data_IF_346122929634
#
_entry.id   IF_346122929634
#
_cell.length_a   1.000
_cell.length_b   1.000
_cell.length_c   1.000
_cell.angle_alpha   90.00
_cell.angle_beta   90.00
_cell.angle_gamma   90.00
#
_symmetry.space_group_name_H-M   'P 1'
#
loop_
_entity.id
_entity.type
_entity.pdbx_description
1 polymer ?
#
# COMPACT_ATOMS: atom_id res chain seq x y z
N UNK A 1 -31.10 -49.82 -60.14
CA UNK A 1 -32.18 -49.31 -59.92
C UNK A 1 -33.04 -50.23 -59.12
N UNK A 2 -32.89 -50.87 -57.60
CA UNK A 2 -33.79 -51.26 -56.95
C UNK A 2 -33.90 -51.17 -55.82
N UNK A 3 -35.57 -50.95 -55.68
CA UNK A 3 -36.36 -50.18 -54.94
C UNK A 3 -36.29 -51.36 -53.31
N UNK A 4 -35.66 -51.14 -52.09
CA UNK A 4 -35.99 -51.82 -51.03
C UNK A 4 -36.70 -51.02 -50.32
N UNK A 5 -37.88 -51.42 -50.01
CA UNK A 5 -39.11 -50.58 -49.11
C UNK A 5 -38.23 -51.31 -47.33
N UNK A 6 -37.86 -50.12 -47.03
CA UNK A 6 -37.64 -50.00 -45.53
C UNK A 6 -38.74 -49.62 -44.70
N UNK A 7 -39.37 -50.86 -43.88
CA UNK A 7 -40.15 -50.72 -42.60
C UNK A 7 -40.25 -49.47 -42.02
N UNK A 8 -40.28 -48.26 -41.48
CA UNK A 8 -39.81 -47.56 -40.30
C UNK A 8 -40.52 -48.26 -39.23
N UNK A 9 -40.22 -49.01 -38.51
CA UNK A 9 -40.89 -49.26 -36.98
C UNK A 9 -40.67 -47.65 -36.25
N UNK A 10 -42.13 -47.35 -35.74
CA UNK A 10 -42.53 -46.33 -34.97
C UNK A 10 -42.39 -47.36 -33.48
N UNK A 11 -41.90 -47.50 -32.87
CA UNK A 11 -41.72 -47.73 -31.87
C UNK A 11 -42.18 -46.69 -30.76
N UNK A 12 -43.52 -46.44 -30.28
CA UNK A 12 -43.39 -45.01 -29.37
C UNK A 12 -43.12 -45.81 -28.45
N UNK A 13 -41.97 -45.54 -27.96
CA UNK A 13 -41.83 -45.43 -26.22
C UNK A 13 -42.82 -44.84 -25.20
N UNK A 14 -44.06 -45.37 -25.14
CA UNK A 14 -44.54 -44.85 -23.81
C UNK A 14 -43.51 -44.84 -22.86
N UNK A 15 -43.01 -43.64 -22.04
CA UNK A 15 -42.48 -43.15 -21.65
C UNK A 15 -43.81 -42.82 -20.11
N UNK A 16 -43.94 -44.37 -19.61
CA UNK A 16 -44.85 -44.34 -18.73
C UNK A 16 -44.36 -42.83 -17.78
N UNK A 17 -44.92 -42.22 -17.15
CA UNK A 17 -44.72 -41.38 -16.69
C UNK A 17 -45.02 -42.22 -15.06
N UNK A 18 -43.64 -42.14 -14.67
CA UNK A 18 -43.68 -42.41 -13.36
C UNK A 18 -43.91 -41.16 -12.50
N UNK A 19 -44.85 -40.67 -12.05
CA UNK A 19 -45.19 -39.62 -11.12
C UNK A 19 -44.15 -39.93 -10.23
N UNK A 20 -43.17 -39.49 -9.95
CA UNK A 20 -42.54 -39.35 -8.35
C UNK A 20 -43.50 -38.68 -7.51
N UNK A 21 -43.56 -38.71 -6.68
CA UNK A 21 -44.77 -38.41 -5.33
C UNK A 21 -43.38 -37.23 -4.93
N UNK A 22 -43.89 -36.04 -4.90
CA UNK A 22 -43.22 -34.90 -4.56
C UNK A 22 -44.24 -33.71 -3.71
N UNK A 23 -43.36 -33.54 -2.56
CA UNK A 23 -43.97 -32.38 -1.42
C UNK A 23 -42.76 -31.40 -1.70
N UNK A 24 -43.65 -29.64 -1.73
CA UNK A 24 -42.96 -28.75 -1.89
C UNK A 24 -43.06 -27.52 -1.31
N UNK A 25 -42.44 -27.45 0.28
CA UNK A 25 -43.11 -26.55 0.73
C UNK A 25 -42.63 -24.55 0.45
N UNK A 26 -43.21 -23.85 0.45
CA UNK A 26 -43.07 -22.48 0.58
C UNK A 26 -43.84 -21.47 1.64
N UNK A 27 -43.44 -20.59 1.59
CA UNK A 27 -43.49 -19.47 2.56
C UNK A 27 -43.09 -19.15 4.15
N UNK A 28 -42.01 -19.77 4.03
CA UNK A 28 -40.97 -19.69 5.52
C UNK A 28 -40.44 -18.50 5.35
N UNK A 29 -39.97 -18.40 6.53
CA UNK A 29 -39.26 -16.68 6.66
C UNK A 29 -38.58 -16.18 8.11
N UNK A 30 -38.57 -14.78 8.39
CA UNK A 30 -38.11 -14.38 9.55
C UNK A 30 -39.50 -13.87 9.68
N UNK A 31 -40.10 -13.64 10.72
CA UNK A 31 -40.82 -13.04 11.73
C UNK A 31 -40.99 -12.66 12.73
N UNK A 32 -41.26 -11.44 13.52
CA UNK A 32 -40.96 -11.23 15.07
C UNK A 32 -42.08 -11.83 15.65
N UNK A 33 -42.36 -11.83 17.04
CA UNK A 33 -42.83 -12.83 18.14
C UNK A 33 -44.24 -11.77 18.04
N UNK A 34 -45.24 -12.50 18.10
CA UNK A 34 -46.91 -12.43 18.05
C UNK A 34 -46.99 -11.82 16.71
N UNK A 35 -46.31 -12.14 15.66
CA UNK A 35 -46.52 -11.97 14.09
C UNK A 35 -47.39 -13.10 13.65
N UNK A 36 -47.84 -13.41 12.59
CA UNK A 36 -48.38 -14.38 11.72
C UNK A 36 -47.71 -14.83 10.63
N UNK A 37 -47.42 -16.01 9.76
CA UNK A 37 -46.80 -16.21 8.63
C UNK A 37 -48.36 -17.47 8.23
N UNK A 38 -48.11 -17.88 7.31
CA UNK A 38 -48.99 -18.36 6.08
C UNK A 38 -47.82 -19.62 5.60
N UNK A 39 -47.70 -20.84 5.93
CA UNK A 39 -46.81 -22.16 4.82
C UNK A 39 -47.65 -22.43 3.92
N UNK A 40 -47.46 -23.21 2.55
CA UNK A 40 -48.12 -23.91 1.79
C UNK A 40 -47.36 -24.84 1.32
N UNK A 41 -47.72 -26.09 0.79
CA UNK A 41 -47.23 -26.86 0.32
C UNK A 41 -47.80 -27.77 -0.47
N UNK A 42 -47.14 -27.96 -1.77
CA UNK A 42 -47.90 -28.27 -3.15
C UNK A 42 -47.12 -29.61 -3.17
N UNK A 43 -48.61 -31.23 -3.35
CA UNK A 43 -48.00 -32.05 -3.14
C UNK A 43 -48.58 -32.48 -4.56
N UNK A 44 -48.18 -33.64 -5.33
CA UNK A 44 -47.69 -34.02 -6.52
C UNK A 44 -47.42 -35.82 -6.42
N UNK A 45 -47.95 -36.21 -7.65
CA UNK A 45 -47.53 -37.94 -7.83
C UNK A 45 -48.62 -38.59 -6.75
N UNK A 46 -49.73 -38.18 -6.37
CA UNK A 46 -50.49 -39.20 -5.76
C UNK A 46 -51.95 -38.69 -5.59
N UNK A 47 -52.79 -39.21 -5.16
CA UNK A 47 -54.17 -38.44 -5.17
C UNK A 47 -54.29 -37.90 -3.68
N UNK A 48 -54.04 -36.93 -4.07
CA UNK A 48 -54.30 -35.31 -2.58
C UNK A 48 -55.35 -35.87 -1.82
N UNK A 49 -56.59 -35.59 -2.52
CA UNK A 49 -57.53 -35.59 -1.72
C UNK A 49 -58.19 -36.68 -0.92
N UNK A 50 -57.82 -38.12 -1.04
CA UNK A 50 -58.37 -39.13 -0.35
C UNK A 50 -56.97 -39.17 0.67
N UNK A 51 -55.94 -38.50 1.01
CA UNK A 51 -54.94 -39.05 1.63
C UNK A 51 -54.84 -37.91 2.65
N UNK A 52 -54.59 -38.01 3.90
CA UNK A 52 -54.29 -37.26 5.02
C UNK A 52 -53.08 -37.12 5.30
N UNK A 53 -52.97 -35.54 5.81
CA UNK A 53 -51.70 -34.49 5.30
C UNK A 53 -51.38 -34.30 6.91
N UNK A 54 -50.10 -33.99 6.98
CA UNK A 54 -49.23 -33.82 8.66
C UNK A 54 -48.70 -32.38 8.51
N UNK A 55 -48.33 -31.43 8.89
CA UNK A 55 -47.16 -30.80 9.44
C UNK A 55 -46.47 -31.26 10.65
N UNK A 56 -45.30 -31.48 10.49
CA UNK A 56 -44.13 -32.06 11.63
C UNK A 56 -43.19 -31.03 11.37
N UNK A 57 -42.27 -30.56 12.57
CA UNK A 57 -41.25 -29.61 13.00
C UNK A 57 -40.08 -30.31 13.68
N UNK A 58 -39.07 -29.59 13.35
CA UNK A 58 -37.95 -29.76 13.92
C UNK A 58 -37.26 -28.88 14.34
N UNK A 59 -36.70 -28.64 15.52
CA UNK A 59 -36.11 -27.14 16.15
C UNK A 59 -34.84 -27.27 16.33
N UNK A 60 -34.07 -26.61 15.99
CA UNK A 60 -32.45 -26.95 16.41
C UNK A 60 -32.03 -27.53 17.38
N UNK A 61 -31.23 -28.63 17.56
CA UNK A 61 -31.03 -29.60 18.63
C UNK A 61 -32.29 -30.18 19.30
N UNK A 62 -33.21 -29.87 19.07
CA UNK A 62 -34.51 -31.11 19.22
C UNK A 62 -34.90 -32.32 18.18
N UNK A 63 -35.38 -33.30 18.78
CA UNK A 63 -36.29 -34.19 17.59
C UNK A 63 -37.70 -33.69 17.05
N UNK A 64 -38.18 -34.69 16.21
CA UNK A 64 -39.10 -33.98 15.03
C UNK A 64 -39.98 -33.99 16.53
N UNK A 65 -41.34 -33.07 16.02
CA UNK A 65 -42.21 -32.59 16.41
C UNK A 65 -43.61 -32.30 15.77
N UNK A 66 -44.76 -33.56 16.00
CA UNK A 66 -45.74 -33.37 14.93
C UNK A 66 -46.85 -31.99 15.29
N UNK A 67 -46.93 -31.41 14.41
CA UNK A 67 -47.90 -30.00 14.56
C UNK A 67 -49.00 -30.09 14.90
N UNK A 68 -49.78 -30.76 13.47
CA UNK A 68 -50.82 -30.45 13.57
C UNK A 68 -51.32 -31.84 12.15
N UNK A 69 -52.66 -32.00 12.09
CA UNK A 69 -53.06 -33.14 10.88
C UNK A 69 -54.38 -32.82 10.14
N UNK A 70 -54.82 -33.03 9.10
CA UNK A 70 -55.83 -32.64 8.09
C UNK A 70 -56.31 -33.66 7.97
N UNK A 71 -57.44 -34.75 7.98
CA UNK A 71 -57.99 -35.68 7.15
C UNK A 71 -58.30 -35.52 5.94
N UNK A 72 -58.86 -36.37 5.21
CA UNK A 72 -59.35 -36.43 4.03
C UNK A 72 -61.07 -35.94 3.84
N UNK A 73 -61.33 -35.49 2.54
CA UNK A 73 -62.87 -35.64 2.88
C UNK A 73 -63.63 -36.48 3.17
N UNK A 74 -63.69 -37.69 2.87
CA UNK A 74 -64.04 -38.78 3.79
C UNK A 74 -64.18 -38.47 5.05
N UNK A 75 -63.29 -37.77 5.79
CA UNK A 75 -63.43 -37.74 7.24
C UNK A 75 -64.02 -36.67 7.60
N UNK A 76 -64.74 -35.72 6.63
CA UNK A 76 -65.01 -34.51 6.62
C UNK A 76 -64.04 -32.90 7.58
N UNK A 77 -62.75 -33.49 6.86
CA UNK A 77 -61.69 -32.46 7.07
C UNK A 77 -61.38 -32.45 8.27
N UNK A 78 -61.68 -33.66 9.69
CA UNK A 78 -61.12 -33.16 10.54
C UNK A 78 -59.81 -32.70 10.79
N UNK A 79 -59.79 -31.51 11.92
CA UNK A 79 -58.18 -31.04 12.15
C UNK A 79 -58.27 -31.67 13.27
N UNK A 80 -56.66 -31.77 13.67
CA UNK A 80 -55.79 -32.33 14.78
C UNK A 80 -54.50 -31.54 15.34
N UNK A 81 -54.61 -31.05 15.86
CA UNK A 81 -53.33 -29.69 16.99
C UNK A 81 -52.72 -30.35 17.75
N UNK A 82 -51.12 -30.44 17.99
CA UNK A 82 -50.60 -30.40 18.70
C UNK A 82 -50.80 -29.24 19.96
N UNK A 83 -50.48 -30.04 21.37
CA UNK A 83 -50.76 -28.99 22.64
C UNK A 83 -50.16 -28.00 22.51
N UNK A 84 -48.71 -27.77 22.11
CA UNK A 84 -47.95 -26.44 21.88
C UNK A 84 -48.18 -25.81 20.94
N UNK A 85 -49.97 -25.96 19.76
CA UNK A 85 -49.47 -24.83 18.87
C UNK A 85 -51.00 -24.79 18.67
N UNK A 86 -52.15 -25.63 19.59
CA UNK A 86 -53.63 -25.55 19.81
C UNK A 86 -54.43 -23.95 19.69
N UNK A 87 -55.15 -23.45 19.28
CA UNK A 87 -55.76 -21.93 19.01
C UNK A 87 -54.79 -20.93 18.53
N UNK A 88 -53.61 -21.57 18.30
CA UNK A 88 -53.01 -20.94 17.71
C UNK A 88 -52.46 -20.67 15.98
N UNK A 89 -52.30 -22.18 16.26
CA UNK A 89 -52.01 -22.53 14.43
C UNK A 89 -53.65 -23.13 13.73
N UNK A 90 -53.66 -23.00 12.34
CA UNK A 90 -54.77 -23.75 11.82
C UNK A 90 -54.52 -24.26 10.31
N UNK A 91 -54.49 -25.88 10.33
CA UNK A 91 -54.24 -26.66 9.66
C UNK A 91 -55.31 -26.40 8.57
N UNK A 92 -55.17 -25.88 7.10
CA UNK A 92 -56.36 -25.91 6.14
C UNK A 92 -55.61 -26.68 4.54
N UNK A 93 -56.35 -27.40 3.59
CA UNK A 93 -56.12 -27.53 2.51
C UNK A 93 -57.61 -27.45 0.67
N UNK A 94 -56.54 -27.52 0.10
CA UNK A 94 -57.26 -27.27 -1.06
C UNK A 94 -57.05 -28.49 -2.16
N UNK A 95 -58.49 -29.54 -2.17
CA UNK A 95 -58.12 -30.56 -2.71
C UNK A 95 -58.10 -30.30 -4.04
N UNK A 96 -58.57 -29.03 -5.07
CA UNK A 96 -58.19 -28.76 -6.19
C UNK A 96 -57.25 -28.15 -6.89
N UNK A 97 -56.51 -27.49 -5.70
CA UNK A 97 -54.45 -27.11 -6.13
C UNK A 97 -53.96 -28.30 -5.20
N UNK A 98 -54.39 -29.38 -4.57
CA UNK A 98 -53.31 -29.84 -4.27
C UNK A 98 -52.54 -29.13 -2.96
N UNK A 99 -53.33 -28.55 -2.86
CA UNK A 99 -52.24 -27.56 -1.33
C UNK A 99 -52.77 -27.64 -0.10
N UNK A 100 -51.50 -27.95 0.99
CA UNK A 100 -51.69 -28.22 1.65
C UNK A 100 -50.73 -26.56 2.67
N UNK A 101 -51.97 -26.02 3.51
CA UNK A 101 -51.71 -24.80 3.97
C UNK A 101 -51.83 -24.79 6.02
N UNK A 102 -50.55 -24.13 6.24
CA UNK A 102 -50.27 -24.09 7.77
C UNK A 102 -50.05 -22.32 8.46
N UNK A 103 -51.85 -22.23 8.76
CA UNK A 103 -51.64 -20.31 9.56
C UNK A 103 -51.69 -20.41 10.55
N UNK A 104 -50.21 -19.63 10.88
CA UNK A 104 -49.38 -19.35 12.19
C UNK A 104 -49.75 -18.40 12.96
N UNK A 105 -50.53 -17.91 13.69
CA UNK A 105 -51.22 -16.75 14.43
C UNK A 105 -49.94 -16.57 15.56
N UNK A 106 -49.79 -15.68 15.87
CA UNK A 106 -49.36 -15.06 17.56
C UNK A 106 -48.46 -16.31 17.96
N UNK A 107 -46.87 -16.15 16.88
CA UNK A 107 -46.08 -16.52 16.78
C UNK A 107 -45.08 -16.30 17.97
N UNK A 108 -44.48 -17.12 18.39
CA UNK A 108 -43.62 -17.70 19.63
C UNK A 108 -42.19 -17.73 19.02
N UNK A 109 -41.50 -17.37 20.12
CA UNK A 109 -39.42 -17.91 19.79
C UNK A 109 -39.46 -19.52 19.70
N UNK A 110 -40.07 -20.47 20.51
CA UNK A 110 -40.33 -21.87 20.65
C UNK A 110 -41.02 -22.54 19.26
N UNK A 111 -41.48 -21.45 18.18
CA UNK A 111 -41.53 -21.91 17.14
C UNK A 111 -40.59 -22.17 16.05
N UNK A 112 -39.67 -21.48 16.19
CA UNK A 112 -38.88 -21.41 15.30
C UNK A 112 -37.92 -23.61 15.13
N UNK A 113 -38.20 -23.71 14.01
CA UNK A 113 -37.94 -24.50 13.31
C UNK A 113 -37.74 -24.72 11.83
N UNK A 114 -37.61 -25.74 11.55
CA UNK A 114 -37.69 -26.69 10.31
C UNK A 114 -39.10 -26.93 10.31
N UNK A 115 -40.24 -26.99 8.96
CA UNK A 115 -41.42 -27.28 9.08
C UNK A 115 -41.31 -28.52 7.56
N UNK A 116 -41.54 -29.36 7.99
CA UNK A 116 -42.07 -30.29 6.79
C UNK A 116 -43.73 -30.59 6.72
N UNK A 117 -43.95 -31.03 5.58
CA UNK A 117 -44.91 -31.57 5.77
C UNK A 117 -45.33 -32.75 4.52
N UNK A 118 -45.82 -33.76 5.40
CA UNK A 118 -45.91 -35.13 5.18
C UNK A 118 -47.11 -35.77 4.75
N UNK A 119 -46.86 -36.67 4.31
CA UNK A 119 -48.12 -37.53 4.06
C UNK A 119 -47.91 -38.76 4.87
N UNK A 120 -49.34 -38.73 5.17
CA UNK A 120 -49.79 -39.81 6.10
C UNK A 120 -49.71 -41.51 4.94
N UNK A 121 -49.20 -42.37 5.97
CA UNK A 121 -49.24 -44.09 5.79
C UNK A 121 -50.20 -44.81 5.67
N UNK A 122 -50.11 -46.05 5.21
CA UNK A 122 -51.40 -46.79 4.89
C UNK A 122 -51.65 -47.74 6.21
N UNK A 123 -50.14 -47.33 7.30
CA UNK A 123 -50.08 -48.32 8.41
C UNK A 123 -50.91 -47.49 9.60
N UNK A 124 -51.65 -46.60 9.85
CA UNK A 124 -52.19 -46.02 10.44
C UNK A 124 -51.86 -44.47 11.00
N UNK A 125 -52.47 -44.12 11.89
CA UNK A 125 -52.19 -42.14 12.93
C UNK A 125 -50.18 -42.71 12.99
N UNK A 126 -50.07 -41.38 12.75
CA UNK A 126 -48.49 -41.35 12.81
C UNK A 126 -47.25 -42.15 12.00
N UNK A 127 -47.52 -42.65 11.01
CA UNK A 127 -46.87 -43.66 9.94
C UNK A 127 -46.78 -42.75 8.52
N UNK A 128 -45.56 -41.68 8.28
CA UNK A 128 -45.12 -41.09 7.44
C UNK A 128 -44.61 -41.65 6.35
N UNK A 129 -45.31 -41.27 4.86
CA UNK A 129 -44.26 -42.04 3.90
C UNK A 129 -43.62 -41.60 3.50
N UNK A 130 -44.01 -40.18 3.01
CA UNK A 130 -43.24 -39.11 2.36
C UNK A 130 -43.52 -37.81 2.72
N UNK A 131 -42.04 -36.34 2.73
CA UNK A 131 -41.63 -35.82 3.39
C UNK A 131 -40.93 -34.58 2.42
N UNK A 132 -41.77 -33.66 2.54
CA UNK A 132 -41.19 -32.73 1.72
C UNK A 132 -39.53 -32.07 2.12
N UNK A 133 -39.01 -30.95 1.25
CA UNK A 133 -37.77 -30.95 1.89
C UNK A 133 -37.75 -29.78 2.93
N UNK A 134 -38.82 -29.14 3.17
CA UNK A 134 -38.92 -28.75 4.35
C UNK A 134 -38.92 -26.95 4.33
N UNK A 135 -39.31 -26.49 5.27
CA UNK A 135 -39.18 -24.80 4.97
C UNK A 135 -38.75 -24.02 6.47
N UNK A 136 -37.73 -23.40 6.75
CA UNK A 136 -37.02 -22.55 7.66
C UNK A 136 -37.99 -21.51 8.54
N UNK A 137 -38.53 -21.43 9.64
CA UNK A 137 -39.28 -20.52 10.22
C UNK A 137 -38.38 -20.34 11.26
N UNK A 138 -38.01 -18.60 11.61
CA UNK A 138 -37.43 -17.83 12.50
C UNK A 138 -38.06 -17.11 12.95
N UNK A 139 -38.59 -17.13 14.32
CA UNK A 139 -39.07 -16.10 15.07
C UNK A 139 -38.20 -15.30 15.95
N UNK A 140 -37.57 -14.16 15.60
CA UNK A 140 -37.18 -12.97 16.73
C UNK A 140 -37.21 -12.09 16.17
N UNK A 141 -36.71 -11.08 17.33
CA UNK A 141 -37.04 -10.14 17.70
C UNK A 141 -35.94 -9.00 17.07
N UNK A 142 -34.52 -9.88 16.83
CA UNK A 142 -33.17 -9.35 16.05
C UNK A 142 -33.24 -9.14 14.73
N UNK A 143 -32.67 -7.94 14.53
CA UNK A 143 -32.18 -7.28 13.38
C UNK A 143 -31.47 -7.77 12.50
N UNK A 144 -31.89 -7.35 11.09
CA UNK A 144 -31.21 -7.96 10.12
C UNK A 144 -29.94 -7.69 9.99
N UNK A 145 -28.82 -8.65 10.25
CA UNK A 145 -27.50 -7.79 10.24
C UNK A 145 -26.88 -8.66 8.88
N UNK A 146 -25.92 -7.90 8.51
CA UNK A 146 -25.10 -8.22 7.28
C UNK A 146 -23.93 -8.80 7.78
N UNK A 147 -23.49 -10.27 6.81
CA UNK A 147 -22.34 -10.58 7.53
C UNK A 147 -21.23 -10.00 7.16
N UNK A 148 -20.09 -10.06 8.32
CA UNK A 148 -18.55 -9.80 7.90
C UNK A 148 -17.67 -11.46 7.57
N UNK A 149 -17.38 -11.12 6.36
CA UNK A 149 -16.38 -12.09 5.80
C UNK A 149 -14.73 -11.97 5.87
N UNK A 150 -14.17 -13.42 6.90
CA UNK A 150 -12.60 -12.82 6.95
C UNK A 150 -11.84 -14.17 6.15
N UNK A 151 -10.96 -13.66 5.65
CA UNK A 151 -9.88 -14.67 4.70
C UNK A 151 -9.07 -15.66 6.23
N UNK A 152 -9.27 -16.96 6.09
CA UNK A 152 -8.51 -17.74 6.66
C UNK A 152 -7.15 -18.26 6.09
N UNK A 153 -5.98 -17.40 5.90
CA UNK A 153 -5.10 -18.17 4.98
C UNK A 153 -3.87 -19.32 5.90
N UNK A 154 -3.20 -20.10 5.67
CA UNK A 154 -2.32 -20.80 6.85
C UNK A 154 -1.61 -19.83 6.83
N UNK A 155 -1.08 -20.29 8.13
CA UNK A 155 -0.18 -19.67 9.23
C UNK A 155 1.82 -19.79 8.61
N UNK A 156 2.28 -18.42 8.94
CA UNK A 156 3.62 -18.31 7.90
C UNK A 156 4.46 -19.86 9.35
N UNK A 157 4.64 -20.99 8.14
CA UNK A 157 5.67 -21.93 8.35
C UNK A 157 5.86 -23.00 7.53
N UNK A 158 6.88 -23.54 7.12
CA UNK A 158 6.95 -24.64 6.12
C UNK A 158 6.28 -25.93 6.50
N UNK A 159 4.78 -25.74 6.40
CA UNK A 159 3.78 -26.32 5.87
C UNK A 159 4.48 -27.56 4.56
N UNK A 160 5.59 -28.26 4.52
CA UNK A 160 6.35 -29.39 3.60
C UNK A 160 5.49 -30.44 3.24
N UNK A 161 3.89 -29.78 3.24
CA UNK A 161 2.96 -30.58 2.53
C UNK A 161 2.67 -30.56 1.08
N UNK A 162 2.14 -31.15 0.29
CA UNK A 162 1.65 -31.52 -0.94
C UNK A 162 0.53 -30.92 -1.02
N UNK A 163 -0.52 -30.38 0.04
CA UNK A 163 -1.55 -29.69 -0.15
C UNK A 163 -1.81 -28.26 1.03
N UNK A 164 -2.39 -27.83 0.76
CA UNK A 164 -3.04 -26.65 1.96
C UNK A 164 -4.40 -26.12 1.89
N UNK A 165 -5.02 -26.33 2.86
CA UNK A 165 -6.32 -26.16 3.53
C UNK A 165 -5.97 -24.26 3.59
N UNK A 166 -7.13 -23.62 3.23
CA UNK A 166 -7.72 -22.28 3.52
C UNK A 166 -8.73 -22.20 3.91
N UNK A 167 -9.59 -20.99 4.41
CA UNK A 167 -10.32 -20.72 4.59
C UNK A 167 -11.42 -19.72 4.78
N UNK A 168 -12.84 -19.24 5.03
CA UNK A 168 -13.35 -18.11 5.03
C UNK A 168 -14.01 -18.23 6.44
N UNK A 169 -14.14 -17.43 7.28
CA UNK A 169 -15.18 -17.07 8.24
C UNK A 169 -16.53 -16.02 7.81
N UNK A 170 -17.77 -16.43 7.82
CA UNK A 170 -18.74 -15.80 7.77
C UNK A 170 -19.41 -15.45 9.01
N UNK A 171 -19.05 -14.20 10.11
CA UNK A 171 -19.48 -13.83 11.23
C UNK A 171 -20.36 -12.99 11.43
N UNK A 172 -21.45 -12.98 12.36
CA UNK A 172 -21.75 -11.98 12.40
C UNK A 172 -22.96 -11.83 11.75
N UNK A 173 -23.92 -12.35 11.56
CA UNK A 173 -25.20 -12.16 10.35
C UNK A 173 -26.53 -12.72 11.26
N UNK A 174 -27.65 -12.11 10.41
CA UNK A 174 -29.06 -12.84 10.86
C UNK A 174 -29.53 -12.49 9.57
N UNK A 175 -30.70 -13.44 9.41
CA UNK A 175 -30.97 -14.54 10.26
C UNK A 175 -30.39 -15.53 9.36
N UNK A 176 -30.33 -16.83 9.43
CA UNK A 176 -30.43 -17.58 8.28
C UNK A 176 -30.92 -17.81 7.07
N UNK A 177 -30.54 -18.13 6.14
CA UNK A 177 -29.03 -18.66 5.51
C UNK A 177 -28.24 -17.83 4.68
N UNK A 178 -27.27 -18.11 4.58
CA UNK A 178 -25.94 -17.64 3.95
C UNK A 178 -25.40 -18.35 2.78
N UNK A 179 -25.27 -18.09 1.78
CA UNK A 179 -24.66 -19.15 0.26
C UNK A 179 -23.39 -18.63 0.84
N UNK A 180 -22.55 -19.86 0.82
CA UNK A 180 -20.90 -19.64 0.41
C UNK A 180 -20.46 -20.51 -0.61
N UNK A 181 -20.10 -19.95 -1.63
CA UNK A 181 -19.17 -20.70 -2.88
C UNK A 181 -17.77 -20.68 -2.94
N UNK A 182 -16.85 -21.11 -3.13
CA UNK A 182 -15.17 -20.80 -3.91
C UNK A 182 -15.10 -20.12 -4.94
N UNK A 183 -14.51 -19.24 -5.53
CA UNK A 183 -14.58 -18.98 -6.91
C UNK A 183 -15.76 -18.82 -7.89
N UNK A 184 -16.67 -18.75 -7.39
CA UNK A 184 -17.86 -18.67 -7.61
C UNK A 184 -18.36 -19.96 -8.15
N UNK A 185 -18.48 -20.87 -7.61
CA UNK A 185 -18.83 -21.98 -7.96
C UNK A 185 -17.84 -22.82 -8.78
N UNK A 186 -16.73 -22.41 -9.87
CA UNK A 186 -15.65 -23.28 -10.31
C UNK A 186 -14.65 -24.27 -8.90
N UNK A 187 -14.53 -23.96 -7.93
CA UNK A 187 -13.89 -24.49 -7.28
C UNK A 187 -15.09 -25.07 -5.97
N UNK A 188 -15.06 -26.67 -6.41
CA UNK A 188 -15.82 -27.05 -5.08
C UNK A 188 -15.06 -28.45 -5.04
N UNK A 189 -14.49 -29.07 -5.17
CA UNK A 189 -13.23 -30.41 -5.00
C UNK A 189 -12.44 -29.83 -3.48
N UNK A 190 -12.65 -31.12 -2.03
CA UNK A 190 -11.85 -30.30 -0.91
C UNK A 190 -12.63 -29.56 -0.45
N UNK A 191 -13.92 -29.04 -0.87
CA UNK A 191 -14.28 -27.93 0.17
C UNK A 191 -15.52 -28.62 1.20
N UNK A 192 -15.57 -27.90 2.18
CA UNK A 192 -16.40 -28.26 3.44
C UNK A 192 -16.35 -27.30 4.56
N UNK A 193 -18.02 -26.82 4.29
CA UNK A 193 -18.49 -26.12 4.75
C UNK A 193 -19.76 -26.22 6.11
N UNK A 194 -18.52 -26.08 7.06
CA UNK A 194 -19.60 -26.30 8.79
C UNK A 194 -20.88 -25.72 8.90
N UNK A 195 -21.72 -26.39 9.61
CA UNK A 195 -23.05 -25.77 9.60
C UNK A 195 -22.92 -24.20 10.53
N UNK A 196 -23.94 -23.41 10.26
CA UNK A 196 -24.02 -22.27 11.10
C UNK A 196 -24.50 -22.50 12.57
N UNK A 197 -23.54 -21.65 13.50
CA UNK A 197 -23.71 -21.37 14.69
C UNK A 197 -24.33 -20.45 15.75
N UNK A 198 -25.13 -20.13 16.76
CA UNK A 198 -26.33 -19.21 16.47
C UNK A 198 -25.42 -18.44 17.92
N UNK A 199 -24.60 -17.21 17.82
CA UNK A 199 -23.50 -17.00 19.36
C UNK A 199 -24.00 -15.54 19.46
N UNK A 200 -24.85 -15.15 20.68
CA UNK A 200 -25.09 -13.97 21.17
C UNK A 200 -26.07 -13.40 19.79
N UNK A 201 -27.21 -13.87 19.49
CA UNK A 201 -28.58 -13.62 18.52
C UNK A 201 -27.81 -13.61 16.80
N UNK A 202 -26.34 -13.81 16.70
CA UNK A 202 -25.87 -14.13 15.36
C UNK A 202 -25.53 -15.35 14.89
N UNK A 203 -25.36 -15.05 13.99
CA UNK A 203 -24.43 -16.78 13.58
C UNK A 203 -23.70 -16.61 13.14
N UNK A 204 -23.00 -17.57 12.92
CA UNK A 204 -21.52 -17.77 12.12
C UNK A 204 -21.22 -19.28 11.88
N UNK A 205 -20.34 -19.03 10.78
CA UNK A 205 -20.14 -20.10 9.55
C UNK A 205 -18.61 -20.10 9.32
N UNK A 206 -17.99 -21.35 9.40
CA UNK A 206 -16.54 -21.24 8.40
C UNK A 206 -16.53 -21.91 6.57
N UNK A 207 -15.99 -21.98 6.31
CA UNK A 207 -15.94 -22.69 4.77
C UNK A 207 -13.95 -22.77 4.90
N UNK A 208 -13.90 -24.24 4.39
CA UNK A 208 -12.09 -24.47 4.50
C UNK A 208 -12.40 -25.65 2.54
N UNK A 209 -11.17 -24.91 2.48
CA UNK A 209 -11.16 -25.93 0.94
C UNK A 209 -9.42 -26.16 1.31
N UNK A 210 -9.25 -27.34 0.68
CA UNK A 210 -7.97 -27.95 0.50
C UNK A 210 -7.23 -27.79 -0.50
N UNK A 211 -6.39 -27.13 -1.44
CA UNK A 211 -5.93 -27.23 -2.57
C UNK A 211 -4.84 -27.63 -2.73
N UNK A 212 -3.92 -27.98 -3.80
CA UNK A 212 -2.55 -27.93 -4.06
C UNK A 212 -1.37 -26.75 -3.55
N UNK A 213 -0.31 -27.42 -2.93
CA UNK A 213 0.51 -26.32 -2.28
C UNK A 213 1.35 -25.11 -3.61
N UNK A 214 1.61 -26.50 -4.64
CA UNK A 214 2.25 -25.56 -5.73
C UNK A 214 1.45 -24.78 -6.64
N UNK A 215 0.13 -24.80 -6.61
CA UNK A 215 -0.72 -24.18 -7.69
C UNK A 215 -1.36 -22.86 -6.70
N UNK A 216 -1.25 -23.00 -5.88
CA UNK A 216 -2.38 -21.96 -4.55
C UNK A 216 -1.16 -20.42 -4.55
N UNK A 217 0.22 -20.25 -4.58
CA UNK A 217 0.57 -19.07 -4.81
C UNK A 217 0.39 -18.06 -6.28
N UNK A 218 0.03 -18.49 -7.15
CA UNK A 218 -0.21 -18.19 -8.54
C UNK A 218 -1.74 -18.08 -8.92
N UNK A 219 -2.51 -18.83 -7.76
CA UNK A 219 -3.87 -18.70 -8.19
C UNK A 219 -4.83 -18.12 -7.52
N UNK A 220 -5.70 -17.05 -7.87
CA UNK A 220 -6.37 -16.73 -6.97
C UNK A 220 -7.56 -17.55 -6.18
N UNK A 221 -7.21 -17.48 -5.35
CA UNK A 221 -8.50 -18.32 -4.40
C UNK A 221 -9.86 -17.05 -3.87
N UNK A 222 -11.04 -17.04 -4.26
CA UNK A 222 -11.94 -16.47 -4.10
C UNK A 222 -12.94 -17.28 -3.20
N UNK A 223 -13.51 -16.56 -1.70
CA UNK A 223 -14.54 -17.06 -1.10
C UNK A 223 -15.77 -16.11 -1.35
N UNK A 224 -16.92 -16.73 -2.31
CA UNK A 224 -18.17 -15.88 -2.51
C UNK A 224 -18.89 -16.13 -1.25
N UNK A 225 -19.23 -15.10 -0.73
CA UNK A 225 -20.80 -15.15 0.57
C UNK A 225 -21.84 -14.30 0.15
N UNK A 226 -22.91 -14.74 -0.45
CA UNK A 226 -24.29 -13.96 -0.26
C UNK A 226 -25.16 -14.48 0.65
N UNK A 227 -25.38 -13.23 1.42
CA UNK A 227 -27.04 -12.92 2.55
C UNK A 227 -28.05 -12.54 1.71
N UNK A 228 -28.71 -13.36 1.63
CA UNK A 228 -30.28 -12.53 0.93
C UNK A 228 -31.10 -11.56 1.87
N UNK A 229 -31.34 -12.27 3.06
CA UNK A 229 -32.11 -11.19 3.83
C UNK A 229 -31.54 -9.74 3.85
N UNK A 230 -30.14 -9.47 3.95
CA UNK A 230 -29.74 -8.46 3.65
C UNK A 230 -29.00 -7.78 2.31
N UNK A 231 -29.36 -8.45 1.60
CA UNK A 231 -28.83 -8.17 0.26
C UNK A 231 -27.23 -8.31 0.41
N UNK A 232 -26.71 -9.00 0.66
CA UNK A 232 -25.17 -8.58 0.89
C UNK A 232 -24.49 -9.75 0.08
N UNK A 233 -23.55 -9.24 -0.86
CA UNK A 233 -22.41 -9.94 -1.47
C UNK A 233 -21.42 -9.80 -1.16
N UNK A 234 -20.45 -10.37 -0.86
CA UNK A 234 -18.81 -10.27 -0.59
C UNK A 234 -17.78 -11.10 -0.96
N UNK A 235 -17.08 -11.03 -1.79
CA UNK A 235 -15.73 -11.59 -2.07
C UNK A 235 -14.84 -11.24 -2.18
N UNK A 236 -14.64 -12.54 -1.34
CA UNK A 236 -13.23 -12.15 -0.32
C UNK A 236 -11.72 -13.19 -0.60
N UNK A 237 -11.25 -12.37 -1.34
CA UNK A 237 -9.34 -13.15 -1.98
C UNK A 237 -8.90 -13.61 -0.75
N UNK A 238 -8.27 -14.59 -0.89
CA UNK A 238 -7.55 -15.47 0.23
C UNK A 238 -6.46 -15.34 -0.43
N UNK A 239 -5.02 -14.41 0.48
CA UNK A 239 -3.60 -14.17 -0.12
C UNK A 239 -2.94 -14.81 1.05
N UNK A 240 -1.99 -15.16 0.39
CA UNK A 240 -0.76 -15.51 1.57
C UNK A 240 -0.31 -14.75 2.43
N UNK A 241 -0.12 -15.13 3.77
CA UNK A 241 0.44 -14.61 4.33
C UNK A 241 1.83 -14.50 4.22
N UNK A 242 2.18 -12.76 3.97
CA UNK A 242 3.67 -12.84 3.87
C UNK A 242 3.99 -12.71 5.31
N UNK A 243 5.53 -12.31 5.59
CA UNK A 243 5.77 -12.18 6.73
C UNK A 243 4.77 -10.55 6.91
N UNK A 244 4.96 -10.29 8.26
CA UNK A 244 4.33 -9.15 7.72
C UNK A 244 5.85 -8.25 8.48
N UNK A 245 6.58 -8.28 7.37
CA UNK A 245 7.00 -6.78 7.44
C UNK A 245 6.36 -5.88 7.02
N UNK A 246 5.83 -5.08 7.98
CA UNK A 246 5.46 -2.95 7.34
C UNK A 246 6.63 -3.06 7.20
N UNK A 247 7.14 -2.41 5.74
CA UNK A 247 8.00 -1.70 5.84
C UNK A 247 7.29 -0.45 6.75
N UNK A 248 8.22 0.10 7.47
CA UNK A 248 7.42 1.31 8.07
C UNK A 248 6.72 2.41 6.84
N UNK A 249 5.35 2.38 6.84
CA UNK A 249 4.98 3.76 6.14
C UNK A 249 6.15 4.37 5.59
N UNK A 250 6.08 4.57 4.76
CA UNK A 250 7.19 5.67 3.56
C UNK A 250 7.26 7.06 4.60
N UNK A 251 8.33 6.90 5.58
CA UNK A 251 8.57 7.88 6.51
C UNK A 251 8.82 8.83 5.15
N UNK A 252 7.61 9.82 4.64
CA UNK A 252 8.06 11.21 4.58
C UNK A 252 8.14 11.19 6.41
N UNK A 253 9.11 11.58 6.91
CA UNK A 253 9.77 12.52 8.11
C UNK A 253 8.34 13.22 7.68
N UNK A 254 7.90 13.54 9.04
CA UNK A 254 6.92 14.45 9.21
C UNK A 254 8.19 15.56 9.32
N UNK A 255 7.86 16.63 8.52
CA UNK A 255 8.93 17.40 8.68
C UNK A 255 9.06 18.03 9.72
N UNK A 256 10.43 17.76 10.02
CA UNK A 256 10.83 18.23 11.76
C UNK A 256 10.04 19.53 11.62
N UNK A 257 9.26 19.91 12.94
CA UNK A 257 8.50 20.84 13.18
C UNK A 257 9.67 22.22 13.52
N UNK A 258 10.39 22.48 12.53
CA UNK A 258 11.36 23.50 12.63
C UNK A 258 10.86 24.66 13.81
N UNK A 259 11.10 24.29 14.77
CA UNK A 259 10.82 25.39 15.53
C UNK A 259 11.34 27.02 15.41
N UNK A 260 12.25 26.87 14.72
CA UNK A 260 13.21 28.22 14.15
C UNK A 260 12.82 28.57 12.59
N UNK A 261 12.24 27.82 12.20
CA UNK A 261 11.96 28.39 10.30
C UNK A 261 13.52 28.56 10.04
N UNK A 262 13.26 28.72 8.46
CA UNK A 262 14.07 28.47 7.52
C UNK A 262 15.79 29.01 7.89
N UNK A 263 16.59 28.64 7.72
CA UNK A 263 18.14 29.18 8.21
C UNK A 263 18.29 29.91 6.54
N UNK A 264 19.40 31.19 6.33
CA UNK A 264 20.26 32.13 5.81
C UNK A 264 21.17 31.91 5.68
N UNK A 265 21.94 31.55 4.66
CA UNK A 265 23.56 31.45 4.84
C UNK A 265 24.10 32.24 3.35
N UNK A 266 24.96 33.13 3.43
CA UNK A 266 25.37 33.71 2.16
C UNK A 266 27.04 33.39 2.06
N UNK A 267 27.40 33.37 0.91
CA UNK A 267 28.80 32.75 0.47
C UNK A 267 29.51 33.76 -0.58
N UNK A 268 30.90 33.81 -0.41
CA UNK A 268 31.54 34.98 -1.04
C UNK A 268 31.49 33.75 -2.68
N UNK A 269 32.21 34.90 -3.76
CA UNK A 269 32.42 34.25 -4.89
C UNK A 269 33.69 33.84 -4.94
N UNK A 270 33.94 32.42 -5.60
CA UNK A 270 34.92 31.49 -5.50
C UNK A 270 35.97 32.63 -6.03
N UNK A 271 37.43 32.63 -5.22
CA UNK A 271 38.53 33.39 -6.00
C UNK A 271 39.09 33.79 -7.37
N UNK A 272 39.21 32.51 -7.87
CA UNK A 272 39.40 32.26 -9.26
C UNK A 272 38.54 33.33 -10.36
N UNK A 273 37.52 32.64 -9.73
CA UNK A 273 36.22 33.40 -10.62
C UNK A 273 36.16 35.46 -10.47
N UNK A 274 36.81 35.73 -9.29
CA UNK A 274 37.01 37.38 -9.15
C UNK A 274 38.39 37.53 -9.30
N UNK A 275 39.63 37.05 -9.54
CA UNK A 275 40.75 37.45 -9.68
C UNK A 275 40.92 36.90 -11.66
N UNK A 276 39.99 36.16 -12.56
CA UNK A 276 40.43 36.08 -14.16
C UNK A 276 39.16 36.86 -14.73
N UNK A 277 39.81 37.59 -15.62
CA UNK A 277 38.42 38.07 -16.43
C UNK A 277 37.48 37.96 -17.49
N UNK A 278 37.86 36.16 -17.75
CA UNK A 278 37.13 35.46 -18.51
C UNK A 278 36.05 34.63 -17.51
N UNK A 279 36.27 34.42 -16.63
CA UNK A 279 35.03 33.87 -15.45
C UNK A 279 34.25 35.01 -15.03
N UNK A 280 33.08 34.94 -14.50
CA UNK A 280 31.97 35.37 -13.96
C UNK A 280 31.64 35.15 -12.77
N UNK A 281 32.64 35.92 -11.50
CA UNK A 281 31.50 36.06 -10.45
C UNK A 281 30.52 35.85 -9.66
N UNK A 282 30.44 35.09 -9.23
CA UNK A 282 28.72 35.29 -8.01
C UNK A 282 28.72 35.36 -6.48
N UNK A 283 28.04 35.98 -6.04
CA UNK A 283 27.66 36.26 -4.56
C UNK A 283 26.33 35.21 -4.39
N UNK A 284 26.86 34.00 -3.55
CA UNK A 284 25.88 32.71 -3.40
C UNK A 284 24.95 33.25 -1.89
N UNK A 285 23.20 32.95 -2.03
CA UNK A 285 22.36 33.00 -0.77
C UNK A 285 22.16 31.70 -1.04
N UNK A 286 22.20 31.27 -0.07
CA UNK A 286 21.12 29.64 0.34
C UNK A 286 20.61 29.79 1.37
N UNK A 287 19.44 29.25 1.30
CA UNK A 287 17.89 29.35 2.40
C UNK A 287 18.16 27.78 2.54
N UNK A 288 17.90 26.62 3.85
CA UNK A 288 17.88 25.59 4.33
C UNK A 288 16.70 26.03 4.93
N UNK A 289 16.34 24.22 5.57
CA UNK A 289 15.37 24.11 6.15
C UNK A 289 14.31 24.97 6.15
N UNK A 290 13.78 24.90 4.27
CA UNK A 290 12.37 25.44 3.90
C UNK A 290 11.34 24.30 3.97
N UNK A 291 10.27 24.58 4.81
CA UNK A 291 8.96 23.54 5.10
C UNK A 291 8.74 23.79 3.57
N UNK A 292 8.27 21.83 3.31
CA UNK A 292 6.79 21.69 2.20
C UNK A 292 5.55 22.52 1.85
N UNK A 293 5.15 22.69 3.50
CA UNK A 293 4.10 23.48 3.42
C UNK A 293 3.90 25.40 3.08
N UNK A 294 5.30 25.86 3.27
CA UNK A 294 5.50 26.93 2.97
C UNK A 294 6.38 27.14 1.97
N UNK A 295 6.28 26.71 0.81
CA UNK A 295 7.88 26.58 -0.26
C UNK A 295 8.01 28.14 -0.62
N UNK A 296 7.45 29.02 -1.10
CA UNK A 296 7.67 30.01 -1.04
C UNK A 296 8.55 31.16 -0.59
N UNK A 297 9.93 31.06 -0.75
CA UNK A 297 10.65 32.18 -0.27
C UNK A 297 11.16 32.98 -1.18
N UNK A 298 10.88 34.18 -0.81
CA UNK A 298 11.48 35.49 -1.42
C UNK A 298 12.52 36.22 -1.52
N UNK A 299 13.71 36.31 -2.42
CA UNK A 299 14.87 36.57 -1.93
C UNK A 299 15.13 37.73 -2.98
N UNK A 300 15.46 38.85 -1.88
CA UNK A 300 16.03 40.50 -2.58
C UNK A 300 16.92 40.42 -2.65
N UNK A 301 17.91 40.98 -3.04
CA UNK A 301 19.55 41.28 -3.08
C UNK A 301 19.45 42.84 -3.45
N UNK A 302 20.60 43.38 -2.48
CA UNK A 302 20.86 44.29 -2.70
C UNK A 302 22.43 45.07 -2.70
N UNK A 303 22.69 46.01 -3.46
CA UNK A 303 24.13 46.08 -3.53
C UNK A 303 24.57 47.87 -3.11
N UNK A 304 25.19 47.66 -1.67
CA UNK A 304 25.36 48.94 -1.30
C UNK A 304 23.87 49.54 -0.64
N UNK A 305 23.25 48.60 -0.15
CA UNK A 305 21.70 49.09 -0.03
C UNK A 305 20.88 49.87 -1.38
N UNK A 306 21.43 49.22 -2.48
CA UNK A 306 20.63 50.03 -3.59
C UNK A 306 19.99 48.32 -4.47
N UNK A 307 18.64 48.36 -4.60
CA UNK A 307 18.22 46.72 -4.93
C UNK A 307 18.46 46.24 -6.48
N UNK A 308 18.90 45.23 -6.44
CA UNK A 308 18.78 44.91 -7.92
C UNK A 308 18.60 43.56 -8.19
N UNK A 309 17.76 43.49 -9.09
CA UNK A 309 17.22 41.81 -10.21
C UNK A 309 17.46 41.17 -10.41
N UNK A 310 18.81 41.09 -11.10
CA UNK A 310 19.77 40.56 -11.85
C UNK A 310 20.17 38.71 -11.21
N UNK A 311 19.83 39.10 -10.41
CA UNK A 311 20.05 37.44 -9.10
C UNK A 311 19.17 36.03 -10.01
N UNK A 312 19.66 35.00 -10.23
CA UNK A 312 19.20 34.13 -11.09
C UNK A 312 19.07 32.88 -9.35
N UNK A 313 17.43 32.70 -8.98
CA UNK A 313 17.45 31.84 -7.98
C UNK A 313 17.01 30.19 -8.47
N UNK A 314 17.41 29.32 -8.17
CA UNK A 314 17.35 27.51 -8.00
C UNK A 314 16.56 27.16 -6.98
N UNK A 315 15.27 26.08 -6.70
CA UNK A 315 15.20 25.50 -5.81
C UNK A 315 15.51 24.37 -5.74
N UNK A 316 15.97 23.57 -4.83
CA UNK A 316 16.85 22.04 -4.81
C UNK A 316 15.92 21.64 -3.99
N UNK A 317 15.17 20.51 -4.21
CA UNK A 317 14.51 19.45 -3.29
C UNK A 317 15.59 18.65 -2.64
N UNK A 318 15.85 18.33 -1.29
CA UNK A 318 16.63 17.66 -0.69
C UNK A 318 15.75 16.31 -0.39
N UNK A 319 16.32 15.44 -1.02
CA UNK A 319 15.51 13.96 -1.16
C UNK A 319 15.36 13.17 0.28
N UNK A 320 16.64 13.73 1.43
CA UNK A 320 16.79 12.69 2.84
C UNK A 320 15.56 13.55 3.40
N UNK A 321 14.96 14.80 3.72
CA UNK A 321 15.15 15.24 4.85
C UNK A 321 13.64 16.07 4.77
N UNK A 322 12.76 15.85 3.69
CA UNK A 322 11.69 16.87 3.63
C UNK A 322 11.34 18.05 3.73
N UNK A 323 13.06 18.80 3.37
CA UNK A 323 12.83 20.15 3.50
C UNK A 323 13.38 20.99 2.08
N UNK A 324 13.41 22.09 1.66
CA UNK A 324 13.71 22.22 0.20
C UNK A 324 14.82 23.18 0.76
N UNK A 325 15.48 23.15 -0.23
CA UNK A 325 17.08 24.17 -0.33
C UNK A 325 16.94 24.77 -1.35
N UNK A 326 16.61 26.00 -1.00
CA UNK A 326 16.50 27.12 -2.32
C UNK A 326 17.76 28.05 -2.17
N UNK A 327 18.24 28.35 -3.73
CA UNK A 327 19.91 29.08 -3.70
C UNK A 327 19.37 30.10 -5.00
N UNK A 328 19.84 31.40 -4.31
CA UNK A 328 19.81 32.25 -5.38
C UNK A 328 21.30 32.66 -5.49
N UNK A 329 21.71 32.79 -6.79
CA UNK A 329 23.13 33.39 -7.16
C UNK A 329 23.11 34.43 -8.09
N UNK A 330 23.32 35.81 -7.06
CA UNK A 330 23.92 37.06 -8.10
C UNK A 330 25.17 36.98 -8.41
N UNK A 331 25.08 37.45 -10.16
CA UNK A 331 26.22 37.44 -10.96
C UNK A 331 26.12 39.47 -10.26
N UNK A 332 27.97 39.35 -10.10
CA UNK A 332 28.83 40.78 -10.19
C UNK A 332 29.91 40.78 -10.53
N UNK A 333 30.19 42.43 -10.81
CA UNK A 333 31.31 42.49 -11.20
C UNK A 333 32.53 42.71 -10.40
N UNK A 334 33.96 41.96 -11.35
CA UNK A 334 34.47 42.04 -10.57
C UNK A 334 35.27 42.88 -9.79
N UNK A 335 35.17 43.76 -10.38
CA UNK A 335 35.51 46.02 -9.69
C UNK A 335 34.52 45.50 -7.86
N UNK A 336 33.81 45.35 -8.20
CA UNK A 336 32.17 45.30 -7.09
C UNK A 336 32.92 44.68 -6.07
N UNK A 337 33.37 43.52 -6.07
CA UNK A 337 33.87 42.75 -4.91
C UNK A 337 35.36 43.72 -4.41
N UNK A 338 36.05 44.04 -5.38
CA UNK A 338 37.66 44.14 -4.67
C UNK A 338 37.61 45.05 -4.48
N UNK A 339 36.57 46.32 -4.70
CA UNK A 339 36.70 47.82 -4.25
C UNK A 339 35.52 47.28 -2.68
N UNK A 340 35.04 46.52 -2.37
CA UNK A 340 34.77 46.09 -1.03
C UNK A 340 33.57 46.60 -1.10
N UNK A 341 32.77 46.48 -2.26
CA UNK A 341 30.68 46.86 -1.78
C UNK A 341 30.29 46.09 -1.10
N UNK A 342 29.40 46.21 -0.55
CA UNK A 342 28.52 45.08 0.44
C UNK A 342 27.26 44.55 -0.16
N UNK A 343 26.96 43.23 -0.41
CA UNK A 343 26.12 42.85 -1.14
C UNK A 343 25.10 41.78 -0.07
N UNK A 344 23.79 42.40 0.29
CA UNK A 344 22.66 42.15 1.39
C UNK A 344 22.05 41.07 0.24
N UNK A 345 21.66 40.04 0.98
CA UNK A 345 20.89 39.10 1.16
C UNK A 345 19.47 39.03 1.92
N UNK A 346 18.63 39.50 1.24
CA UNK A 346 17.28 39.64 1.80
C UNK A 346 16.54 38.35 2.05
N UNK A 347 15.71 37.78 2.78
CA UNK A 347 15.14 36.66 2.96
C UNK A 347 13.77 36.67 3.38
N UNK A 348 12.72 36.07 3.03
CA UNK A 348 11.50 37.02 3.58
C UNK A 348 10.67 35.13 3.43
N UNK A 349 9.69 34.99 4.25
CA UNK A 349 9.35 33.54 4.01
C UNK A 349 8.06 33.39 4.95
N UNK A 350 6.50 32.57 4.89
CA UNK A 350 5.44 32.86 5.56
C UNK A 350 5.89 32.25 6.81
N UNK A 351 6.63 31.21 6.98
CA UNK A 351 7.49 30.48 8.35
C UNK A 351 8.19 31.73 9.49
N UNK A 352 8.36 33.09 9.27
CA UNK A 352 9.40 33.87 9.34
C UNK A 352 8.80 34.99 9.81
N UNK A 353 8.92 34.94 11.86
CA UNK A 353 8.46 36.14 11.89
C UNK A 353 9.02 37.44 11.46
N UNK A 354 10.10 37.58 11.03
CA UNK A 354 10.35 38.75 10.22
C UNK A 354 11.34 38.39 9.22
N UNK A 355 12.01 39.33 8.47
CA UNK A 355 12.98 38.89 7.13
C UNK A 355 14.46 38.84 7.95
N UNK A 356 15.35 37.96 7.43
CA UNK A 356 16.00 37.33 7.82
C UNK A 356 17.14 38.17 6.86
N UNK A 357 18.28 38.65 7.04
CA UNK A 357 18.87 39.66 6.33
C UNK A 357 20.64 38.84 6.71
N UNK A 358 21.58 38.66 5.43
CA UNK A 358 22.87 38.35 5.56
C UNK A 358 23.67 39.21 4.42
N UNK A 359 24.58 39.80 4.94
CA UNK A 359 25.65 40.95 4.20
C UNK A 359 26.92 39.77 4.06
N UNK A 360 27.36 40.00 2.90
CA UNK A 360 28.94 40.12 2.93
C UNK A 360 29.72 41.20 1.87
N UNK A 361 31.10 41.21 2.21
CA UNK A 361 31.95 42.14 1.51
C UNK A 361 33.21 41.34 1.19
N UNK A 362 33.70 41.82 0.92
CA UNK A 362 35.70 41.34 0.53
C UNK A 362 36.19 41.57 2.21
N UNK A 363 36.89 41.12 2.56
CA UNK A 363 37.30 41.07 4.22
C UNK A 363 38.75 42.51 3.71
N UNK A 364 38.68 43.18 4.87
CA UNK A 364 39.60 44.43 4.64
C UNK A 364 40.59 43.63 5.59
N UNK A 365 41.76 44.16 4.95
CA UNK A 365 43.45 43.22 5.40
C UNK A 365 44.38 44.35 4.49
N UNK A 366 45.82 43.33 5.38
CA UNK A 366 47.09 43.70 4.13
C UNK A 366 47.02 42.73 3.27
N UNK A 367 47.49 43.00 1.92
CA UNK A 367 47.77 41.68 1.03
C UNK A 367 49.12 41.54 0.82
N UNK A 368 49.82 40.23 1.21
CA UNK A 368 50.73 39.71 0.88
C UNK A 368 51.10 38.59 -0.56
N UNK A 369 51.77 38.99 -1.05
CA UNK A 369 51.79 38.20 -2.16
C UNK A 369 52.90 36.75 -1.53
N UNK A 370 52.06 35.21 -2.29
CA UNK A 370 52.46 34.03 -1.58
C UNK A 370 54.02 34.00 -2.56
N UNK A 371 54.71 33.18 -1.75
CA UNK A 371 55.54 32.80 -2.14
C UNK A 371 55.70 30.91 -2.54
N UNK A 372 55.68 30.64 -3.39
CA UNK A 372 55.54 29.43 -4.21
C UNK A 372 56.63 28.70 -4.37
N UNK A 373 56.59 27.64 -3.60
CA UNK A 373 57.98 26.40 -3.96
C UNK A 373 57.46 25.24 -4.95
N UNK A 374 58.05 24.54 -5.79
CA UNK A 374 57.61 23.23 -6.03
C UNK A 374 58.43 21.84 -5.76
N UNK A 375 58.63 21.35 -5.29
CA UNK A 375 59.03 19.86 -4.31
C UNK A 375 59.02 18.90 -5.23
N UNK A 376 60.02 17.52 -5.48
CA UNK A 376 60.39 16.58 -5.85
C UNK A 376 59.97 15.45 -4.69
N UNK A 377 59.35 14.67 -5.36
CA UNK A 377 59.31 13.15 -4.86
C UNK A 377 60.68 12.74 -3.93
N UNK A 378 60.27 12.50 -2.53
CA UNK A 378 61.29 12.16 -1.91
C UNK A 378 62.18 11.03 -2.51
N UNK A 379 63.60 10.80 -2.21
CA UNK A 379 64.09 9.57 -2.56
C UNK A 379 63.55 8.26 -2.76
N UNK A 380 63.07 7.91 -1.23
CA UNK A 380 62.35 7.03 -0.86
C UNK A 380 60.97 6.77 -1.22
N UNK A 381 60.33 7.18 -2.16
CA UNK A 381 59.04 7.54 -2.72
C UNK A 381 59.24 6.73 -4.09
N UNK A 382 60.58 7.05 -4.82
CA UNK A 382 60.87 6.36 -6.07
C UNK A 382 60.80 5.29 -6.12
N UNK A 383 60.93 4.59 -5.23
CA UNK A 383 60.48 3.28 -5.55
C UNK A 383 58.74 2.63 -5.65
N UNK A 384 58.28 3.42 -5.65
CA UNK A 384 56.63 3.08 -5.41
C UNK A 384 56.70 3.34 -6.90
N UNK A 385 54.76 2.45 -7.31
CA UNK A 385 54.72 2.40 -8.88
C UNK A 385 54.13 4.39 -9.07
N UNK A 386 53.33 5.13 -7.85
CA UNK A 386 53.21 6.40 -8.36
C UNK A 386 53.93 7.38 -7.20
N UNK A 387 54.05 8.56 -7.54
CA UNK A 387 55.02 9.36 -6.91
C UNK A 387 54.30 10.94 -6.54
N UNK A 388 54.95 11.29 -5.33
CA UNK A 388 54.08 12.68 -4.83
C UNK A 388 54.42 13.85 -5.29
N UNK A 389 54.18 14.63 -5.58
CA UNK A 389 54.62 16.34 -6.63
C UNK A 389 54.10 17.15 -5.49
N UNK A 390 54.87 18.10 -4.81
CA UNK A 390 54.45 18.52 -4.09
C UNK A 390 54.36 20.39 -4.09
N UNK A 391 53.24 20.94 -3.90
CA UNK A 391 53.54 22.40 -4.04
C UNK A 391 53.44 22.80 -2.95
N UNK A 392 54.40 23.96 -2.50
CA UNK A 392 54.50 24.51 -0.79
C UNK A 392 54.04 25.99 -1.83
N UNK A 393 53.02 26.72 -0.68
CA UNK A 393 52.75 28.42 -1.06
C UNK A 393 52.50 28.74 0.41
N UNK A 394 53.33 29.81 0.76
CA UNK A 394 54.04 30.13 2.16
C UNK A 394 53.73 31.72 2.09
N UNK A 395 53.45 32.54 3.02
CA UNK A 395 53.95 34.11 3.17
C UNK A 395 52.54 34.79 2.36
N UNK A 396 51.38 34.30 2.58
CA UNK A 396 50.25 35.15 1.78
C UNK A 396 49.33 35.79 2.40
N UNK A 397 48.99 36.43 2.48
CA UNK A 397 47.16 37.33 3.00
C UNK A 397 46.52 37.75 1.60
N UNK A 398 45.25 37.58 2.01
CA UNK A 398 44.80 37.23 2.40
C UNK A 398 44.32 35.39 2.60
N UNK A 399 43.67 34.73 3.27
CA UNK A 399 43.59 33.45 3.06
C UNK A 399 42.85 32.97 1.72
N UNK A 400 42.40 33.27 0.93
CA UNK A 400 41.08 33.16 -0.12
C UNK A 400 42.86 33.37 -1.24
N UNK A 401 42.87 31.86 -1.58
CA UNK A 401 43.44 31.71 -2.61
C UNK A 401 43.20 30.26 -3.51
N UNK A 402 43.78 30.32 -5.20
CA UNK A 402 43.46 28.89 -5.47
C UNK A 402 44.47 28.14 -6.05
N UNK A 403 44.78 27.36 -6.06
CA UNK A 403 45.84 26.37 -6.18
C UNK A 403 45.17 25.46 -7.18
N UNK A 404 45.74 25.22 -8.51
CA UNK A 404 45.69 23.98 -9.45
C UNK A 404 47.02 23.56 -9.78
N UNK A 405 46.94 22.27 -10.45
CA UNK A 405 47.79 22.16 -11.12
C UNK A 405 47.83 21.64 -12.43
N UNK A 406 48.94 21.35 -13.48
CA UNK A 406 48.68 21.66 -14.82
C UNK A 406 50.34 20.74 -15.44
N UNK A 407 49.98 20.09 -16.30
CA UNK A 407 50.61 19.26 -17.20
C UNK A 407 50.78 19.45 -18.90
N UNK A 408 51.75 20.49 -19.33
CA UNK A 408 51.92 20.55 -20.60
C UNK A 408 50.43 21.31 -21.35
N UNK A 409 50.33 22.28 -20.15
CA UNK A 409 48.69 23.54 -20.46
C UNK A 409 47.52 22.65 -20.33
N UNK A 410 47.71 21.78 -19.83
CA UNK A 410 46.18 20.75 -19.35
C UNK A 410 46.27 20.74 -17.83
N UNK A 411 45.21 20.67 -17.65
CA UNK A 411 45.11 20.75 -16.04
C UNK A 411 44.47 19.08 -15.25
N UNK A 412 45.74 18.97 -14.33
CA UNK A 412 45.34 17.84 -13.76
C UNK A 412 44.54 17.41 -12.44
N UNK A 413 43.64 16.39 -12.66
CA UNK A 413 42.80 16.26 -11.83
C UNK A 413 42.93 15.80 -10.43
N UNK A 414 43.95 14.52 -10.31
CA UNK A 414 44.86 13.79 -9.14
C UNK A 414 45.19 14.73 -8.43
N UNK A 415 45.33 15.37 -7.67
CA UNK A 415 45.69 16.98 -6.89
C UNK A 415 44.73 16.97 -5.59
N UNK A 416 45.34 17.40 -4.69
CA UNK A 416 44.56 17.72 -3.20
C UNK A 416 45.70 18.46 -3.07
N UNK A 417 44.38 19.83 -2.16
CA UNK A 417 44.92 21.18 -1.74
C UNK A 417 44.68 20.90 -0.03
N UNK A 418 45.94 21.38 0.81
CA UNK A 418 45.06 21.63 2.40
C UNK A 418 44.62 22.81 2.18
N UNK A 419 43.60 22.84 3.55
CA UNK A 419 42.99 24.13 3.67
C UNK A 419 43.93 25.16 4.23
N UNK A 420 43.91 26.42 3.76
CA UNK A 420 45.01 26.96 4.45
C UNK A 420 45.13 27.84 5.50
N UNK A 421 46.46 27.78 6.47
CA UNK A 421 46.75 27.41 7.48
C UNK A 421 47.43 28.57 8.22
N UNK A 422 46.86 29.36 9.43
CA UNK A 422 47.33 30.42 9.79
C UNK A 422 48.77 29.96 10.14
N UNK A 423 49.97 30.82 9.83
CA UNK A 423 51.20 30.74 10.27
C UNK A 423 51.70 31.79 12.10
N UNK A 424 52.96 31.54 12.47
CA UNK A 424 53.06 32.63 13.43
C UNK A 424 53.18 33.78 13.09
N UNK A 425 53.67 34.17 11.84
CA UNK A 425 54.08 35.35 11.33
C UNK A 425 52.71 36.33 10.94
N UNK A 426 51.33 35.37 11.59
CA UNK A 426 50.16 36.08 10.84
C UNK A 426 50.07 35.73 9.24
N UNK A 427 50.65 35.08 8.17
CA UNK A 427 50.32 34.74 7.07
C UNK A 427 49.76 33.62 7.22
N UNK A 428 49.46 32.89 5.89
CA UNK A 428 48.95 32.05 5.52
C UNK A 428 50.02 31.06 4.62
N UNK A 429 49.59 29.70 5.40
CA UNK A 429 50.44 28.97 4.32
C UNK A 429 49.58 27.44 3.88
N UNK A 430 49.73 26.95 2.53
CA UNK A 430 48.95 25.47 2.33
C UNK A 430 49.94 24.90 1.65
N UNK A 431 49.47 23.58 1.45
CA UNK A 431 50.08 22.43 0.76
C UNK A 431 49.17 21.76 -0.28
N UNK A 432 49.72 22.07 -2.17
CA UNK A 432 49.10 21.31 -2.69
C UNK A 432 49.83 20.00 -3.38
N UNK A 433 49.07 18.41 -2.97
CA UNK A 433 49.76 17.15 -3.55
C UNK A 433 48.89 16.40 -4.76
N UNK A 434 49.78 16.89 -5.81
CA UNK A 434 49.34 16.00 -6.89
C UNK A 434 50.32 14.77 -7.00
N UNK A 435 49.54 13.29 -7.21
CA UNK A 435 49.56 11.96 -7.37
C UNK A 435 50.16 11.63 -9.12
N UNK A 436 51.49 11.59 -9.47
CA UNK A 436 51.40 10.86 -10.57
C UNK A 436 52.40 9.68 -10.70
N UNK A 437 52.17 8.81 -11.81
CA UNK A 437 52.91 7.92 -11.83
C UNK A 437 54.27 8.25 -12.28
N UNK A 438 55.08 7.08 -11.53
CA UNK A 438 56.65 7.31 -11.68
C UNK A 438 57.30 7.52 -12.81
N UNK A 439 56.88 6.55 -14.23
CA UNK A 439 56.76 7.03 -15.53
C UNK A 439 56.12 8.18 -16.13
N UNK A 440 55.54 8.76 -15.70
CA UNK A 440 55.29 9.91 -16.35
C UNK A 440 56.16 11.07 -15.52
N UNK A 441 56.26 11.39 -14.52
CA UNK A 441 57.34 11.84 -13.60
C UNK A 441 58.92 11.56 -14.37
N UNK A 442 59.08 10.66 -14.81
CA UNK A 442 60.69 10.57 -14.88
C UNK A 442 60.85 10.40 -16.62
N UNK A 443 59.84 10.52 -17.22
CA UNK A 443 59.51 10.98 -18.90
C UNK A 443 59.65 12.20 -18.87
N UNK A 444 59.96 13.33 -17.54
CA UNK A 444 59.95 14.59 -18.02
C UNK A 444 59.24 15.62 -18.20
N UNK A 445 57.27 14.71 -18.04
CA UNK A 445 56.46 15.86 -18.01
C UNK A 445 56.28 17.03 -17.38
N UNK A 446 55.97 18.28 -18.13
CA UNK A 446 56.30 19.52 -17.50
C UNK A 446 54.82 19.85 -16.49
N UNK A 447 55.05 19.18 -15.45
CA UNK A 447 54.26 19.11 -13.84
C UNK A 447 54.44 20.89 -14.09
N UNK A 448 53.29 21.75 -13.45
CA UNK A 448 53.68 23.16 -13.28
C UNK A 448 52.32 23.35 -11.92
N UNK A 449 53.10 23.85 -10.74
CA UNK A 449 51.88 24.60 -9.97
C UNK A 449 51.69 25.67 -10.59
N UNK A 450 49.75 25.88 -10.59
CA UNK A 450 49.69 27.24 -10.77
C UNK A 450 49.08 27.95 -9.85
N UNK A 451 49.28 29.26 -9.06
CA UNK A 451 48.52 30.10 -7.73
C UNK A 451 48.21 30.49 -8.52
N UNK A 452 46.40 31.11 -7.84
CA UNK A 452 46.13 32.96 -8.30
C UNK A 452 45.61 33.24 -6.91
N UNK A 453 46.23 34.70 -6.83
CA UNK A 453 45.96 34.93 -5.63
C UNK A 453 46.14 36.82 -6.04
N UNK A 454 45.55 37.24 -5.20
CA UNK A 454 45.47 38.87 -5.51
C UNK A 454 46.75 39.46 -5.11
N UNK A 455 47.66 39.15 -3.96
CA UNK A 455 48.90 39.63 -4.22
C UNK A 455 49.77 39.58 -5.01
N UNK A 456 49.18 38.93 -5.77
CA UNK A 456 50.24 38.31 -7.22
C UNK A 456 50.20 39.36 -8.28
N UNK A 457 51.11 40.00 -9.10
CA UNK A 457 51.14 40.15 -10.28
C UNK A 457 50.19 39.87 -11.60
N UNK A 458 49.52 40.76 -11.81
CA UNK A 458 48.40 39.96 -12.66
C UNK A 458 47.68 38.43 -12.24
N UNK A 459 47.74 38.83 -10.71
CA UNK A 459 46.95 37.67 -10.06
C UNK A 459 47.32 36.58 -10.21
N UNK A 460 48.34 36.01 -11.30
CA UNK A 460 48.48 34.56 -11.10
C UNK A 460 50.27 34.73 -11.64
N UNK A 461 50.37 33.41 -10.60
CA UNK A 461 52.32 32.54 -10.92
C UNK A 461 51.96 31.16 -11.82
N UNK A 462 53.24 30.87 -12.03
CA UNK A 462 53.00 29.40 -11.94
C UNK A 462 54.60 28.97 -11.83
N UNK A 463 54.83 28.00 -10.84
CA UNK A 463 55.86 27.44 -10.61
C UNK A 463 56.20 25.79 -11.50
N UNK A 464 57.21 25.77 -12.23
CA UNK A 464 57.81 24.54 -12.95
C UNK A 464 58.89 23.57 -12.06
N UNK A 465 59.29 22.94 -12.18
CA UNK A 465 60.45 21.98 -11.60
C UNK A 465 61.38 22.35 -12.91
N UNK A 466 62.29 22.82 -12.61
CA UNK A 466 63.11 23.33 -12.94
C UNK A 466 64.62 22.26 -13.16
N UNK A 467 64.24 21.25 -14.01
CA UNK A 467 65.35 19.71 -14.52
C UNK A 467 66.39 20.69 -15.51
N UNK A 468 67.68 20.64 -15.19
CA UNK A 468 68.58 20.94 -16.20
C UNK A 468 68.96 19.90 -17.28
N UNK A 469 68.63 20.07 -18.50
CA UNK A 469 69.49 19.36 -19.55
C UNK A 469 70.17 18.45 -19.45
N UNK A 470 71.05 17.35 -18.71
CA UNK A 470 72.01 16.29 -19.04
C UNK A 470 72.36 15.47 -18.11
N UNK A 471 71.39 15.33 -16.67
CA UNK A 471 71.95 14.34 -16.05
C UNK A 471 70.40 13.14 -15.63
#
# INVERSE_FOLDING_TARGET
MLLGLKWVFFVVFYQGVHCEVQLVETGGGLVQPKGSLKLSCAASGFSFNTNAMNWVRQAPGKGLEWVARIRSKSNNYATYYADSVKDRFTISRDDSQSMLYLQMNNLKTEDTAMYYCVKEGQLGPYYFDYWGQGTTITVSSAKTTAPSVYPLAPVCGDTTGSSVTLGCLVKGYFPEPVTLTWNSGSLSSGVHTFPAVLQSDLYTLSSSVTVTSSTWPSQSITCNVAHPASSTKVDKKIEPRGPTIKPCPPCKCPAPNLLGGPSVFIFPPKIKDVLMISLSPMVTCVVVDVSEDDPDVQISWFVNNVEVLTAQTQTHREDYNSTLRVVSALPIQHQDWMSGKEFKCKVNNKALPAPIERTISKPKGSVRAPQVYVLPPPEEEMTKKQVTLTCMVTDFMPEDIYVEWTNNGKTELNYKNTEPVLDSDGSYFMYSKLRVEKKNWVERNSYSCSVVHEGLHNHHTTKSFSRTPGK
#
